data_IF_879465431519
#
_entry.id   IF_879465431519
#
_cell.length_a   1.000
_cell.length_b   1.000
_cell.length_c   1.000
_cell.angle_alpha   90.00
_cell.angle_beta   90.00
_cell.angle_gamma   90.00
#
_symmetry.space_group_name_H-M   'P 1'
#
loop_
_entity.id
_entity.type
_entity.pdbx_description
1 polymer ?
#
# COMPACT_ATOMS: atom_id res chain seq x y z
N UNK A 1 10.42 17.00 -3.28
CA UNK A 1 11.26 16.43 -3.99
C UNK A 1 12.61 15.56 -2.94
N UNK A 2 12.27 14.24 -2.79
CA UNK A 2 13.32 13.70 -1.80
C UNK A 2 13.77 11.90 -2.83
N UNK A 3 14.09 12.16 -4.12
CA UNK A 3 14.19 11.27 -4.69
C UNK A 3 16.05 11.22 -4.90
N UNK A 4 16.01 10.41 -3.32
CA UNK A 4 17.81 9.85 -3.55
C UNK A 4 18.06 9.23 -2.06
N UNK A 5 17.01 9.31 -1.03
CA UNK A 5 17.48 8.83 -0.01
C UNK A 5 16.95 7.48 0.62
N UNK A 6 16.22 7.13 -0.18
CA UNK A 6 15.21 5.73 0.25
C UNK A 6 16.28 4.46 0.93
N UNK A 7 17.50 4.42 0.38
CA UNK A 7 18.46 3.51 1.05
C UNK A 7 18.63 3.83 2.60
N UNK A 8 19.26 5.51 2.68
CA UNK A 8 19.42 5.84 4.03
C UNK A 8 18.23 5.81 5.14
N UNK A 9 16.92 5.72 4.59
CA UNK A 9 15.68 5.75 5.51
C UNK A 9 15.42 4.04 5.12
N UNK A 10 15.42 3.06 5.13
CA UNK A 10 15.21 1.70 4.68
C UNK A 10 16.38 1.34 6.07
N UNK A 11 17.72 1.62 5.79
CA UNK A 11 18.38 1.30 7.00
C UNK A 11 18.08 1.93 8.54
N UNK A 12 17.60 3.08 8.22
CA UNK A 12 17.34 3.82 9.61
C UNK A 12 16.01 3.14 10.24
N UNK A 13 15.34 3.05 9.65
CA UNK A 13 13.96 2.24 9.97
C UNK A 13 14.37 0.70 10.40
N UNK A 14 15.11 0.46 8.97
CA UNK A 14 15.19 -1.15 9.79
C UNK A 14 16.14 -1.49 11.29
N UNK A 15 16.93 -0.51 11.02
CA UNK A 15 17.70 -0.71 12.71
C UNK A 15 16.85 -0.07 13.38
N UNK A 16 16.25 0.66 13.55
CA UNK A 16 14.58 0.94 14.74
C UNK A 16 14.01 -0.13 14.95
N UNK A 17 13.48 -0.94 14.18
CA UNK A 17 12.44 -1.80 14.40
C UNK A 17 12.99 -2.58 15.63
N UNK A 18 14.59 -3.18 15.69
CA UNK A 18 15.00 -4.09 16.80
C UNK A 18 15.06 -3.47 18.22
N UNK A 19 14.33 -1.98 18.50
CA UNK A 19 14.60 -1.11 19.56
C UNK A 19 13.22 -0.47 19.66
N UNK A 20 12.02 -0.68 18.69
CA UNK A 20 11.16 0.24 18.87
C UNK A 20 10.42 0.12 20.15
N UNK A 21 10.04 -0.85 20.67
CA UNK A 21 9.34 -1.25 22.01
C UNK A 21 8.13 -0.87 21.44
N UNK A 22 6.95 -0.30 22.14
CA UNK A 22 5.94 0.34 21.99
C UNK A 22 5.28 0.84 20.63
N UNK A 23 6.30 1.85 20.33
CA UNK A 23 6.32 2.52 18.62
C UNK A 23 6.17 1.50 17.20
N UNK A 24 6.66 0.15 17.60
CA UNK A 24 7.07 -0.97 16.39
C UNK A 24 6.07 -0.75 15.34
N UNK A 25 4.42 -0.90 15.63
CA UNK A 25 3.85 -0.18 14.61
C UNK A 25 3.50 1.08 13.49
N UNK A 26 4.30 1.47 14.49
CA UNK A 26 4.43 3.29 13.73
C UNK A 26 5.56 3.00 13.11
N UNK A 27 6.82 2.45 13.07
CA UNK A 27 7.99 2.20 12.76
C UNK A 27 7.69 1.58 11.31
N UNK A 28 6.65 0.06 11.78
CA UNK A 28 6.54 -0.53 10.36
C UNK A 28 5.96 -0.01 9.27
N UNK A 29 5.21 1.15 9.48
CA UNK A 29 4.26 2.04 8.50
C UNK A 29 5.19 2.84 7.56
N UNK A 30 5.96 3.23 8.80
CA UNK A 30 6.93 4.12 8.12
C UNK A 30 7.87 3.78 6.96
N UNK A 31 8.34 2.05 7.05
CA UNK A 31 9.08 1.49 6.78
C UNK A 31 8.41 0.99 4.95
N UNK A 32 7.22 0.55 5.58
CA UNK A 32 6.09 0.25 4.34
C UNK A 32 6.03 1.37 3.37
N UNK A 33 5.80 2.73 3.80
CA UNK A 33 5.94 4.05 3.19
C UNK A 33 7.28 4.30 2.10
N UNK A 34 7.96 3.68 3.18
CA UNK A 34 9.77 4.13 2.23
C UNK A 34 9.92 3.18 0.91
N UNK A 35 9.48 1.69 1.27
CA UNK A 35 9.64 1.00 0.72
C UNK A 35 8.21 1.39 -0.91
N UNK A 36 7.47 1.85 -0.93
CA UNK A 36 6.44 2.17 -1.89
C UNK A 36 6.82 3.33 -2.50
N UNK A 37 7.37 4.39 -1.63
CA UNK A 37 8.14 5.41 -2.15
C UNK A 37 9.48 5.09 -3.08
N UNK A 38 10.31 3.91 -2.84
CA UNK A 38 11.58 3.27 -3.39
C UNK A 38 11.05 2.38 -4.34
N UNK A 39 10.00 2.59 -4.88
CA UNK A 39 9.37 1.55 -6.25
C UNK A 39 9.69 0.13 -5.60
N UNK A 40 9.82 -0.39 -4.39
CA UNK A 40 9.40 -1.46 -3.97
C UNK A 40 8.22 -2.32 -3.43
N UNK A 41 7.39 -2.29 -4.10
CA UNK A 41 5.54 -2.19 -3.85
C UNK A 41 6.04 -3.56 -3.59
N UNK A 42 6.38 -5.09 -4.06
CA UNK A 42 6.13 -6.16 -3.04
C UNK A 42 6.47 -5.95 -1.47
N UNK A 43 7.45 -5.20 -1.02
CA UNK A 43 8.00 -5.20 0.23
C UNK A 43 6.80 -4.56 1.00
N UNK A 44 6.49 -2.99 0.60
CA UNK A 44 5.85 -2.29 0.28
C UNK A 44 4.46 -2.99 1.64
N UNK A 45 3.77 -3.90 0.24
CA UNK A 45 2.55 -4.77 0.35
C UNK A 45 2.43 -5.93 1.11
N UNK A 46 3.56 -6.34 1.38
CA UNK A 46 3.79 -7.64 2.54
C UNK A 46 4.06 -6.92 3.80
N UNK A 47 4.64 -5.85 4.25
CA UNK A 47 4.62 -5.29 5.56
C UNK A 47 3.67 -4.46 5.72
N UNK A 48 3.20 -3.15 4.90
CA UNK A 48 1.09 -2.92 5.31
C UNK A 48 0.61 -4.00 5.53
N UNK A 49 0.43 -4.58 4.85
CA UNK A 49 -0.79 -6.39 4.62
C UNK A 49 -0.65 -6.92 6.20
N UNK A 50 0.62 -7.54 6.69
CA UNK A 50 0.96 -7.79 8.31
C UNK A 50 0.55 -6.77 9.28
N UNK A 51 0.97 -6.05 8.65
CA UNK A 51 0.62 -4.48 9.43
C UNK A 51 -0.90 -4.44 10.13
N UNK A 52 -2.25 -4.35 8.98
CA UNK A 52 -3.25 -4.57 8.91
C UNK A 52 -3.60 -5.69 9.27
N UNK A 53 -3.28 -6.63 9.08
CA UNK A 53 -3.65 -7.88 10.00
C UNK A 53 -4.03 -7.83 11.47
N UNK A 54 -2.73 -7.31 12.24
CA UNK A 54 -1.99 -7.05 13.25
C UNK A 54 -3.09 -5.83 14.42
N UNK A 55 -3.95 -4.94 13.38
CA UNK A 55 -4.45 -4.00 13.81
C UNK A 55 -5.77 -3.67 13.67
N UNK A 56 -6.30 -2.46 14.17
CA UNK A 56 -7.72 -2.42 14.18
C UNK A 56 -8.15 -0.72 14.35
N UNK A 57 -9.29 -0.76 13.58
CA UNK A 57 -9.36 0.72 13.22
C UNK A 57 -8.75 1.61 12.51
N UNK A 58 -8.33 3.15 12.64
CA UNK A 58 -7.75 3.66 11.85
C UNK A 58 -6.57 3.61 11.78
N UNK A 59 -5.62 2.86 12.42
CA UNK A 59 -4.08 2.26 12.63
C UNK A 59 -4.20 1.32 11.08
N UNK A 60 -5.35 0.16 10.75
CA UNK A 60 -5.34 -0.73 10.15
C UNK A 60 -5.82 0.02 8.62
N UNK A 61 -6.55 0.94 8.71
CA UNK A 61 -7.24 1.49 7.18
C UNK A 61 -5.74 2.35 6.98
N UNK A 62 -5.01 3.09 7.94
CA UNK A 62 -3.54 3.45 7.07
C UNK A 62 -2.72 2.38 6.28
N UNK A 63 -2.63 1.31 7.48
CA UNK A 63 -1.85 0.23 6.72
C UNK A 63 -2.54 -0.50 5.13
N UNK A 64 -3.53 -0.32 5.35
CA UNK A 64 -4.17 -0.83 3.89
C UNK A 64 -4.29 0.43 3.29
N UNK A 65 -3.75 1.86 3.92
CA UNK A 65 -3.97 2.55 2.02
C UNK A 65 -2.77 1.98 1.94
N UNK A 66 -1.28 1.80 2.46
CA UNK A 66 -0.09 2.01 1.76
C UNK A 66 -0.41 0.43 0.69
N UNK A 67 -1.33 -0.46 2.07
CA UNK A 67 -1.21 -1.84 0.60
C UNK A 67 -1.85 -2.02 -0.38
N UNK A 68 -3.14 -0.87 -0.65
CA UNK A 68 -3.77 -0.90 -1.72
C UNK A 68 -2.95 0.00 -2.74
N UNK A 69 -2.29 0.75 -2.44
CA UNK A 69 -1.31 1.54 -3.41
C UNK A 69 -0.63 0.88 -3.99
N UNK A 70 -0.03 -0.09 -3.16
CA UNK A 70 1.52 -1.39 -3.71
C UNK A 70 0.65 -2.07 -4.55
N UNK A 71 -0.24 -2.84 -4.25
CA UNK A 71 -0.89 -4.02 -5.09
C UNK A 71 -1.68 -3.52 -6.52
N UNK A 72 -1.81 -1.90 -6.40
CA UNK A 72 -2.40 -1.54 -7.40
C UNK A 72 -1.19 -1.14 -8.40
N UNK A 73 0.04 -0.71 -8.01
CA UNK A 73 1.23 -0.70 -8.99
C UNK A 73 1.83 -2.28 -9.20
N UNK A 74 1.52 -2.92 -8.35
CA UNK A 74 1.89 -4.28 -8.74
C UNK A 74 0.94 -4.65 -10.14
N UNK A 75 0.05 -4.47 -9.80
CA UNK A 75 -1.17 -5.14 -10.79
C UNK A 75 -1.16 -4.65 -11.86
N UNK A 76 -0.62 -2.99 -12.25
CA UNK A 76 -0.17 -2.21 -13.04
C UNK A 76 0.87 -2.69 -14.15
N UNK A 77 1.73 -3.46 -13.48
CA UNK A 77 3.38 -3.62 -13.82
C UNK A 77 3.23 -4.96 -14.56
N UNK A 78 2.58 -5.93 -13.35
CA UNK A 78 1.75 -7.26 -14.25
C UNK A 78 1.36 -6.77 -15.57
N UNK A 79 -0.16 -5.90 -15.35
CA UNK A 79 -0.46 -6.13 -17.11
C UNK A 79 0.39 -5.49 -18.01
N UNK A 80 1.08 -4.51 -17.70
CA UNK A 80 2.06 -4.23 -18.52
C UNK A 80 2.82 -5.42 -19.06
N UNK A 81 3.32 -6.05 -18.51
CA UNK A 81 4.15 -7.74 -18.82
C UNK A 81 2.93 -8.89 -19.29
N UNK A 82 1.82 -8.67 -19.65
CA UNK A 82 0.67 -9.01 -20.52
C UNK A 82 0.18 -10.40 -19.42
N UNK A 83 0.38 -10.16 -17.84
CA UNK A 83 -0.12 -11.13 -17.16
C UNK A 83 -0.67 -10.65 -16.69
N UNK A 84 -2.02 -10.67 -17.32
CA UNK A 84 -3.27 -10.26 -17.48
C UNK A 84 -4.07 -11.00 -16.19
N UNK A 85 -4.61 -12.37 -15.86
CA UNK A 85 -4.67 -12.58 -14.43
C UNK A 85 -4.09 -12.33 -13.25
N UNK A 86 -2.68 -12.85 -13.20
CA UNK A 86 -2.11 -11.99 -11.94
C UNK A 86 -2.19 -10.71 -11.91
N UNK A 87 -2.21 -9.74 -12.76
CA UNK A 87 -2.72 -8.76 -12.67
C UNK A 87 -3.65 -8.26 -12.13
N UNK A 88 -4.93 -8.54 -12.67
CA UNK A 88 -6.65 -8.82 -12.53
C UNK A 88 -6.35 -9.15 -10.62
N UNK A 89 -5.64 -9.99 -10.21
CA UNK A 89 -5.30 -10.21 -8.79
C UNK A 89 -5.37 -9.21 -7.71
N UNK A 90 -3.92 -8.84 -8.33
CA UNK A 90 -3.45 -7.83 -7.39
C UNK A 90 -4.59 -6.37 -7.88
N UNK A 91 -4.96 -6.03 -8.37
CA UNK A 91 -6.18 -5.17 -8.65
C UNK A 91 -7.45 -5.22 -7.79
N UNK A 92 -7.90 -6.30 -8.00
CA UNK A 92 -8.80 -6.83 -7.32
C UNK A 92 -8.46 -7.02 -5.49
N UNK A 93 -7.43 -7.09 -4.93
CA UNK A 93 -7.13 -6.94 -3.86
C UNK A 93 -7.13 -5.46 -3.16
N UNK A 94 -6.15 -4.82 -4.29
CA UNK A 94 -5.89 -3.55 -4.45
C UNK A 94 -7.40 -2.55 -4.05
N UNK A 95 -8.53 -2.95 -4.63
CA UNK A 95 -9.47 -2.50 -4.64
C UNK A 95 -10.30 -2.41 -3.45
N UNK A 96 -10.58 -3.94 -2.71
CA UNK A 96 -11.06 -4.36 -1.43
C UNK A 96 -10.42 -3.36 -0.25
N UNK A 97 -9.18 -3.04 -0.71
CA UNK A 97 -8.42 -2.64 0.62
C UNK A 97 -8.85 -1.23 0.63
N UNK A 98 -8.84 -0.30 -0.76
CA UNK A 98 -9.59 0.94 -0.86
C UNK A 98 -10.93 1.07 -0.43
N UNK A 99 -11.64 0.24 -0.49
CA UNK A 99 -13.01 -0.01 0.20
C UNK A 99 -13.18 0.35 1.41
N UNK A 100 -12.25 -0.51 1.97
CA UNK A 100 -12.42 -0.66 3.74
C UNK A 100 -11.91 0.28 3.93
N UNK A 101 -11.13 1.42 2.79
CA UNK A 101 -10.48 2.40 3.84
C UNK A 101 -11.33 3.58 3.86
N UNK A 102 -12.08 3.70 2.55
CA UNK A 102 -12.93 4.52 2.34
C UNK A 102 -14.36 4.73 2.96
N UNK A 103 -14.63 3.45 3.52
CA UNK A 103 -15.64 3.24 4.46
C UNK A 103 -15.81 3.43 5.81
N UNK A 104 -14.53 3.37 5.98
CA UNK A 104 -14.26 3.50 7.98
C UNK A 104 -13.75 4.43 8.12
N UNK A 105 -12.21 5.07 7.49
CA UNK A 105 -11.75 6.38 7.45
C UNK A 105 -11.64 7.12 6.41
N UNK A 106 -12.79 7.66 5.60
CA UNK A 106 -13.14 8.51 4.49
C UNK A 106 -11.75 10.04 5.13
N UNK A 107 -11.52 10.59 6.31
CA UNK A 107 -10.86 11.21 6.06
C UNK A 107 -9.58 10.98 5.82
N UNK A 108 -8.73 10.12 5.56
CA UNK A 108 -7.51 9.56 5.25
C UNK A 108 -7.53 9.75 3.34
N UNK A 109 -8.92 10.19 3.11
CA UNK A 109 -8.39 10.83 1.33
C UNK A 109 -8.96 11.66 1.53
N UNK A 110 -8.12 13.36 2.03
CA UNK A 110 -9.07 14.40 2.12
C UNK A 110 -8.32 14.85 0.59
N UNK A 111 -8.25 14.46 -0.33
CA UNK A 111 -7.97 14.86 -1.26
C UNK A 111 -8.30 14.12 -2.64
N UNK A 112 -9.10 13.08 -2.18
CA UNK A 112 -9.96 12.43 -3.02
C UNK A 112 -8.48 11.35 -4.29
N UNK A 113 -7.32 11.20 -3.49
CA UNK A 113 -6.52 10.11 -4.44
C UNK A 113 -6.87 8.72 -4.19
N UNK A 114 -7.18 8.43 -3.39
CA UNK A 114 -7.57 7.01 -2.94
C UNK A 114 -8.91 6.66 -4.04
N UNK A 115 -9.86 7.08 -3.60
CA UNK A 115 -10.99 7.36 -4.11
C UNK A 115 -10.73 7.18 -6.09
N UNK A 116 -10.36 8.23 -6.13
CA UNK A 116 -9.29 8.15 -7.65
C UNK A 116 -8.79 7.14 -8.16
N UNK A 117 -7.92 6.37 -7.27
CA UNK A 117 -7.36 5.24 -7.54
C UNK A 117 -8.00 3.70 -7.50
N UNK A 118 -9.12 3.96 -6.85
CA UNK A 118 -10.33 2.63 -6.83
C UNK A 118 -10.98 2.96 -7.94
N UNK A 119 -11.37 4.14 -8.70
CA UNK A 119 -12.23 4.23 -9.60
C UNK A 119 -11.16 3.57 -11.14
N UNK A 120 -10.20 4.00 -11.30
CA UNK A 120 -8.74 3.88 -12.19
C UNK A 120 -9.17 2.15 -12.14
N UNK A 121 -9.23 1.84 -11.02
CA UNK A 121 -8.83 0.35 -11.29
C UNK A 121 -10.00 -0.67 -11.35
N UNK A 122 -11.32 0.15 -10.84
CA UNK A 122 -12.83 -0.62 -11.08
C UNK A 122 -13.10 -0.72 -12.87
N UNK A 123 -12.60 1.00 -13.43
CA UNK A 123 -12.76 1.01 -15.12
C UNK A 123 -12.08 -0.14 -16.02
N UNK A 124 -10.59 -0.36 -14.98
CA UNK A 124 -9.46 -1.04 -15.56
C UNK A 124 -10.02 -2.85 -15.85
N UNK A 125 -10.95 -2.98 -14.50
CA UNK A 125 -11.13 -4.78 -13.95
C UNK A 125 -12.04 -4.64 -15.02
N UNK A 126 -12.94 -3.91 -15.54
CA UNK A 126 -14.35 -3.88 -16.49
C UNK A 126 -13.96 -4.28 -17.45
N UNK A 127 -12.44 -3.66 -18.23
CA UNK A 127 -11.85 -3.51 -19.52
C UNK A 127 -11.44 -4.59 -19.32
N UNK A 128 -11.08 -5.35 -18.52
CA UNK A 128 -10.34 -7.13 -18.53
C UNK A 128 -11.10 -8.20 -18.77
N UNK A 129 -12.84 -8.13 -18.64
CA UNK A 129 -13.47 -8.91 -18.62
C UNK A 129 -14.21 -8.88 -20.12
#
# INVERSE_FOLDING_TARGET
MEKGNYRNALRLYSGLLERAGPLNKRIQLELAHVHLRSGAFADAARGSWALAESTTGTDRSAALSVYATAAHEMGLGLLAEGKIAKGAEHLTSAQKAFDEVLRNDPQLDPLGSLTGRKASIEARLKNLG
#
